data_IF_720236583728
#
_entry.id   IF_720236583728
#
_cell.length_a   1.000
_cell.length_b   1.000
_cell.length_c   1.000
_cell.angle_alpha   90.00
_cell.angle_beta   90.00
_cell.angle_gamma   90.00
#
_symmetry.space_group_name_H-M   'P 1'
#
loop_
_entity.id
_entity.type
_entity.pdbx_description
1 polymer ?
#
# COMPACT_ATOMS: atom_id res chain seq x y z
N UNK A 1 -24.59 -11.15 -34.33
CA UNK A 1 -23.67 -10.83 -33.85
C UNK A 1 -23.20 -11.42 -32.75
N UNK A 2 -21.78 -11.31 -32.61
CA UNK A 2 -20.95 -12.68 -31.57
C UNK A 2 -21.05 -11.49 -30.42
N UNK A 3 -21.72 -11.59 -29.45
CA UNK A 3 -21.13 -10.68 -28.41
C UNK A 3 -19.96 -11.18 -27.99
N UNK A 4 -18.82 -10.89 -27.68
CA UNK A 4 -17.08 -11.40 -27.43
C UNK A 4 -17.72 -10.77 -25.74
N UNK A 5 -17.94 -12.51 -24.95
CA UNK A 5 -17.85 -12.74 -23.84
C UNK A 5 -16.24 -11.82 -23.44
N UNK A 6 -16.22 -10.88 -22.80
CA UNK A 6 -14.63 -9.67 -21.78
C UNK A 6 -14.78 -11.22 -20.90
N UNK A 7 -13.69 -11.87 -21.22
CA UNK A 7 -13.26 -13.28 -20.09
C UNK A 7 -12.74 -11.80 -18.69
N UNK A 8 -13.31 -12.40 -17.45
CA UNK A 8 -12.68 -11.64 -16.13
C UNK A 8 -11.27 -11.77 -16.77
N UNK A 9 -10.56 -11.26 -16.79
CA UNK A 9 -8.58 -10.83 -16.40
C UNK A 9 -8.08 -11.58 -15.06
N UNK A 10 -8.16 -12.48 -15.35
CA UNK A 10 -8.31 -13.07 -13.49
C UNK A 10 -6.53 -13.35 -13.51
N UNK A 11 -5.66 -12.44 -14.03
CA UNK A 11 -4.09 -12.15 -13.89
C UNK A 11 -4.00 -11.05 -13.27
N UNK A 12 -3.11 -10.68 -12.05
CA UNK A 12 -2.93 -9.89 -10.87
C UNK A 12 -1.01 -9.70 -10.98
N UNK A 13 -0.84 -8.46 -11.03
CA UNK A 13 0.49 -8.46 -10.57
C UNK A 13 1.04 -8.53 -9.25
N UNK A 14 1.82 -9.05 -8.95
CA UNK A 14 2.43 -8.80 -7.54
C UNK A 14 3.69 -8.33 -7.67
N UNK A 15 4.31 -8.33 -6.77
CA UNK A 15 5.49 -7.95 -6.34
C UNK A 15 6.77 -8.53 -5.46
N UNK A 16 7.87 -9.25 -5.27
CA UNK A 16 8.69 -9.42 -4.58
C UNK A 16 9.95 -8.26 -4.22
N UNK A 17 10.44 -7.94 -3.05
CA UNK A 17 11.37 -6.80 -3.18
C UNK A 17 12.34 -7.64 -2.17
N UNK A 18 13.99 -7.11 -2.83
CA UNK A 18 15.09 -7.82 -1.85
C UNK A 18 15.15 -5.77 -2.00
N UNK A 19 16.55 -6.08 -0.73
CA UNK A 19 17.05 -4.74 -0.55
C UNK A 19 18.35 -4.61 -0.86
N UNK A 20 18.72 -3.67 -1.67
CA UNK A 20 20.45 -3.92 -1.93
C UNK A 20 21.24 -2.82 -0.86
N UNK A 21 21.62 -3.10 -0.24
CA UNK A 21 22.80 -2.39 0.59
C UNK A 21 24.15 -1.84 0.14
N UNK A 22 24.55 -0.82 0.82
CA UNK A 22 26.13 -0.58 0.04
C UNK A 22 26.96 -1.59 0.61
N UNK A 23 26.71 -2.35 1.06
CA UNK A 23 27.98 -4.00 1.02
C UNK A 23 27.60 -4.78 0.05
N UNK A 24 26.53 -4.54 -1.22
CA UNK A 24 26.05 -5.91 -1.82
C UNK A 24 27.05 -5.44 -2.54
N UNK A 25 27.62 -6.64 -3.91
CA UNK A 25 28.10 -6.87 -4.44
C UNK A 25 28.21 -6.13 -6.23
N UNK A 26 26.34 -5.77 -6.27
CA UNK A 26 26.58 -5.13 -7.19
C UNK A 26 25.52 -3.71 -6.87
N UNK A 27 26.36 -3.17 -5.82
CA UNK A 27 24.98 -1.60 -5.12
C UNK A 27 26.14 -0.89 -6.20
N UNK A 28 27.19 -1.03 -6.13
CA UNK A 28 27.90 0.02 -7.13
C UNK A 28 27.45 0.12 -8.47
N UNK A 29 27.46 -1.04 -9.24
CA UNK A 29 26.61 -1.36 -10.61
C UNK A 29 25.43 -0.61 -10.61
N UNK A 30 23.92 -1.21 -9.51
CA UNK A 30 23.21 -0.06 -9.69
C UNK A 30 22.98 1.11 -9.65
N UNK A 31 23.40 1.65 -8.63
CA UNK A 31 24.08 3.04 -8.48
C UNK A 31 24.12 4.13 -9.34
N UNK A 32 25.42 3.22 -10.13
CA UNK A 32 25.78 3.94 -11.21
C UNK A 32 24.44 4.12 -12.52
N UNK A 33 23.92 2.61 -12.61
CA UNK A 33 22.64 2.47 -14.02
C UNK A 33 21.44 3.47 -13.08
N UNK A 34 21.27 3.59 -11.92
CA UNK A 34 20.20 4.63 -11.35
C UNK A 34 20.68 6.02 -12.09
N UNK A 35 22.42 6.58 -11.70
CA UNK A 35 22.54 7.62 -12.24
C UNK A 35 22.51 8.11 -13.54
N UNK A 36 22.54 7.04 -14.25
CA UNK A 36 22.31 7.06 -15.99
C UNK A 36 21.34 7.10 -16.41
N UNK A 37 20.20 6.56 -15.84
CA UNK A 37 18.55 6.16 -16.24
C UNK A 37 18.61 8.19 -15.43
N UNK A 38 18.87 8.60 -14.17
CA UNK A 38 18.38 9.63 -13.91
C UNK A 38 18.98 10.60 -15.12
N UNK A 39 19.73 10.81 -15.12
CA UNK A 39 20.31 11.95 -16.62
C UNK A 39 19.76 11.93 -17.82
N UNK A 40 19.37 10.68 -18.42
CA UNK A 40 18.65 10.24 -19.50
C UNK A 40 17.24 11.00 -19.56
N UNK A 41 16.49 10.62 -18.06
CA UNK A 41 15.45 11.63 -17.88
C UNK A 41 15.25 12.85 -17.83
N UNK A 42 16.35 13.37 -17.41
CA UNK A 42 16.55 15.02 -17.11
C UNK A 42 16.85 15.36 -18.83
N UNK A 43 17.64 14.93 -19.46
CA UNK A 43 17.79 15.19 -20.95
C UNK A 43 16.67 15.25 -21.87
N UNK A 44 16.17 13.83 -21.94
CA UNK A 44 14.64 13.81 -22.66
C UNK A 44 13.43 14.82 -22.13
N UNK A 45 13.40 15.48 -20.80
CA UNK A 45 12.40 16.05 -20.23
C UNK A 45 12.96 17.38 -20.91
N UNK A 46 13.88 17.81 -21.06
CA UNK A 46 14.82 19.19 -21.20
C UNK A 46 14.15 19.33 -22.91
N UNK A 47 14.25 18.34 -23.52
CA UNK A 47 13.71 18.29 -25.04
C UNK A 47 12.52 18.78 -25.12
N UNK A 48 10.98 18.04 -24.86
CA UNK A 48 10.11 17.91 -24.14
C UNK A 48 9.73 19.19 -23.56
N UNK A 49 10.25 19.88 -22.96
CA UNK A 49 9.68 21.05 -22.29
C UNK A 49 10.29 22.29 -22.99
N UNK A 50 11.14 22.66 -23.43
CA UNK A 50 11.95 23.12 -24.41
C UNK A 50 10.67 23.51 -25.95
N UNK A 51 10.76 22.23 -26.62
CA UNK A 51 9.45 22.43 -27.32
C UNK A 51 7.96 22.26 -27.02
N UNK A 52 7.88 21.91 -26.26
CA UNK A 52 6.29 22.70 -25.74
C UNK A 52 6.32 23.86 -25.19
N UNK A 53 7.07 24.77 -24.54
CA UNK A 53 6.97 26.14 -24.17
C UNK A 53 7.40 27.05 -25.19
N UNK A 54 8.12 26.38 -26.16
CA UNK A 54 8.05 27.38 -27.05
C UNK A 54 7.45 27.31 -28.33
N UNK A 55 6.83 25.98 -28.87
CA UNK A 55 5.93 25.89 -29.73
C UNK A 55 4.71 25.17 -29.30
N UNK A 56 4.18 24.97 -28.17
CA UNK A 56 2.70 24.39 -27.64
C UNK A 56 2.76 22.89 -28.04
N UNK A 57 3.79 22.55 -28.83
CA UNK A 57 4.20 21.11 -29.09
C UNK A 57 4.73 19.73 -28.34
N UNK A 58 4.02 18.86 -28.20
CA UNK A 58 4.37 17.64 -27.31
C UNK A 58 5.04 16.30 -28.00
N UNK A 59 6.12 16.39 -27.71
CA UNK A 59 7.41 15.33 -28.19
C UNK A 59 6.93 13.49 -27.60
N UNK A 60 6.37 12.57 -28.43
CA UNK A 60 5.91 11.64 -28.02
C UNK A 60 6.75 10.60 -27.91
N UNK A 61 6.78 9.94 -26.67
CA UNK A 61 7.51 8.25 -26.58
C UNK A 61 8.57 7.87 -27.91
N UNK A 62 7.49 7.90 -29.03
CA UNK A 62 8.18 7.31 -30.31
C UNK A 62 8.81 8.34 -30.89
N UNK A 63 8.72 9.61 -30.88
CA UNK A 63 9.58 10.65 -31.44
C UNK A 63 11.26 10.86 -30.45
N UNK A 64 10.78 10.97 -29.30
CA UNK A 64 11.62 10.77 -27.90
C UNK A 64 12.90 9.66 -28.45
N UNK A 65 12.06 8.05 -28.44
CA UNK A 65 13.13 6.73 -28.79
C UNK A 65 14.12 6.91 -30.12
N UNK A 66 13.10 7.28 -31.18
CA UNK A 66 14.45 7.69 -32.70
C UNK A 66 15.27 9.23 -31.89
N UNK A 67 14.73 10.12 -31.66
CA UNK A 67 15.91 11.06 -31.10
C UNK A 67 17.05 10.69 -29.61
N UNK A 68 16.63 9.53 -29.22
CA UNK A 68 17.91 9.47 -28.12
C UNK A 68 18.56 8.31 -28.64
N UNK A 69 18.34 7.52 -29.75
CA UNK A 69 19.19 6.17 -30.00
C UNK A 69 20.33 6.25 -29.29
N UNK A 70 21.25 7.59 -30.26
CA UNK A 70 21.94 7.86 -30.67
C UNK A 70 23.20 8.77 -29.38
N UNK A 71 22.61 9.00 -28.68
CA UNK A 71 22.85 9.98 -27.31
C UNK A 71 23.63 9.19 -26.25
N UNK A 72 24.58 9.37 -25.74
CA UNK A 72 25.26 8.93 -24.63
C UNK A 72 24.77 8.23 -23.65
N UNK A 73 23.87 9.30 -22.72
CA UNK A 73 22.65 8.48 -21.63
C UNK A 73 22.05 7.53 -21.84
N UNK A 74 21.52 7.56 -23.12
CA UNK A 74 20.63 6.37 -23.97
C UNK A 74 21.76 4.91 -23.60
N UNK A 75 22.90 4.82 -24.79
CA UNK A 75 23.93 3.82 -24.48
C UNK A 75 24.15 3.77 -23.23
N UNK A 76 24.15 4.31 -22.15
CA UNK A 76 25.15 4.07 -21.40
C UNK A 76 24.07 3.25 -19.95
N UNK A 77 22.49 3.90 -20.60
CA UNK A 77 21.36 3.21 -19.67
C UNK A 77 21.43 1.73 -20.22
N UNK A 78 21.53 1.34 -21.40
CA UNK A 78 21.07 0.07 -21.80
C UNK A 78 19.67 0.69 -22.93
N UNK A 79 19.51 0.14 -23.93
CA UNK A 79 18.88 0.53 -24.94
C UNK A 79 17.09 -0.13 -24.18
N UNK A 80 17.10 -1.43 -23.54
CA UNK A 80 15.70 -1.97 -23.33
C UNK A 80 15.44 -1.11 -21.65
N UNK A 81 16.27 -0.65 -20.97
CA UNK A 81 16.02 -0.09 -19.83
C UNK A 81 15.89 1.83 -19.61
N UNK A 82 16.63 1.70 -21.19
CA UNK A 82 16.42 3.58 -21.64
C UNK A 82 15.34 3.41 -22.36
N UNK A 83 14.46 2.39 -23.24
CA UNK A 83 13.16 2.97 -23.68
C UNK A 83 12.02 2.90 -21.85
N UNK A 84 12.37 1.96 -21.05
CA UNK A 84 11.76 2.04 -19.71
C UNK A 84 11.74 3.61 -19.24
N UNK A 85 12.48 4.08 -19.24
CA UNK A 85 13.11 5.59 -18.76
C UNK A 85 12.23 5.92 -19.52
N UNK A 86 12.01 6.22 -21.08
CA UNK A 86 11.70 7.26 -21.72
C UNK A 86 9.99 7.16 -21.57
N UNK A 87 10.01 6.02 -21.74
CA UNK A 87 8.13 5.39 -21.38
C UNK A 87 7.65 6.31 -19.92
N UNK A 88 8.46 5.91 -18.76
CA UNK A 88 7.86 6.35 -17.91
C UNK A 88 7.86 8.05 -17.80
N UNK A 89 8.75 8.64 -18.64
CA UNK A 89 8.36 10.08 -18.76
C UNK A 89 7.39 10.87 -19.41
N UNK A 90 7.32 9.80 -20.67
CA UNK A 90 6.18 10.50 -21.59
C UNK A 90 4.43 10.22 -20.77
N UNK A 91 4.58 8.87 -19.54
CA UNK A 91 3.44 8.76 -18.73
C UNK A 91 3.29 10.04 -17.81
N UNK A 92 4.52 10.54 -17.17
CA UNK A 92 4.32 11.65 -16.77
C UNK A 92 3.62 12.54 -17.13
N UNK A 93 4.23 13.18 -18.40
CA UNK A 93 3.57 14.25 -18.94
C UNK A 93 2.40 13.65 -19.67
N UNK A 94 1.88 12.59 -20.27
CA UNK A 94 0.12 12.24 -20.48
C UNK A 94 -0.56 12.38 -18.77
N UNK A 95 0.02 11.79 -17.68
CA UNK A 95 -0.60 12.10 -16.68
C UNK A 95 -0.92 14.04 -16.29
N UNK A 96 0.60 14.96 -16.31
CA UNK A 96 0.29 16.04 -16.61
C UNK A 96 -0.87 17.06 -17.28
N UNK A 97 -1.56 16.11 -18.30
CA UNK A 97 -1.95 16.81 -19.31
C UNK A 97 -3.62 16.40 -18.95
N UNK A 98 -3.62 15.45 -18.63
CA UNK A 98 -4.49 14.73 -17.85
C UNK A 98 -4.90 16.01 -16.86
N UNK A 99 -4.07 15.82 -15.33
CA UNK A 99 -4.43 16.47 -14.20
C UNK A 99 -4.68 18.25 -14.48
N UNK A 100 -3.96 19.10 -15.84
CA UNK A 100 -4.43 20.28 -15.84
C UNK A 100 -6.40 20.08 -16.47
N UNK A 101 -6.20 19.57 -17.41
CA UNK A 101 -7.63 19.20 -17.72
C UNK A 101 -8.77 19.02 -17.05
N UNK A 102 -8.75 18.05 -16.02
CA UNK A 102 -9.58 17.78 -14.93
C UNK A 102 -9.48 18.98 -13.72
N UNK A 103 -8.28 20.21 -13.73
CA UNK A 103 -8.32 20.89 -13.59
C UNK A 103 -9.11 21.91 -13.68
N UNK A 104 -9.00 22.17 -14.76
CA UNK A 104 -9.89 23.42 -15.88
C UNK A 104 -11.56 23.08 -15.80
N UNK A 105 -11.94 22.27 -15.11
CA UNK A 105 -13.31 21.63 -15.02
C UNK A 105 -13.20 20.86 -13.17
N UNK A 106 -12.47 21.32 -12.77
CA UNK A 106 -12.44 20.73 -11.15
C UNK A 106 -11.89 21.51 -10.23
N UNK A 107 -11.26 23.27 -10.23
CA UNK A 107 -9.97 23.47 -9.70
C UNK A 107 -10.53 22.95 -8.05
N UNK A 108 -11.23 22.89 -7.56
CA UNK A 108 -11.50 22.66 -5.93
C UNK A 108 -11.02 21.58 -5.32
N UNK A 109 -11.06 20.76 -6.57
CA UNK A 109 -9.97 18.89 -5.80
C UNK A 109 -8.56 19.26 -5.89
N UNK A 110 -8.24 20.57 -6.24
CA UNK A 110 -6.57 20.99 -6.24
C UNK A 110 -6.03 22.15 -5.88
N UNK A 111 -5.27 21.50 -4.83
CA UNK A 111 -4.58 22.81 -4.02
C UNK A 111 -3.59 23.87 -4.83
N UNK A 112 -3.88 23.64 -6.10
CA UNK A 112 -3.31 24.67 -7.57
C UNK A 112 -3.19 24.63 -8.58
N UNK A 113 -2.77 24.59 -9.47
CA UNK A 113 -2.80 24.39 -10.51
C UNK A 113 -1.70 23.48 -11.10
N UNK A 114 -1.49 22.46 -11.77
CA UNK A 114 -0.93 21.09 -11.63
C UNK A 114 0.53 21.88 -12.33
N UNK A 115 1.72 21.16 -12.11
CA UNK A 115 3.16 22.10 -12.51
C UNK A 115 3.69 21.09 -13.65
N UNK A 116 4.55 20.77 -14.41
CA UNK A 116 5.14 20.76 -15.47
C UNK A 116 6.07 19.30 -14.56
N UNK A 117 6.44 18.25 -15.56
CA UNK A 117 6.99 17.32 -15.15
C UNK A 117 8.31 18.10 -14.48
N UNK A 118 8.78 17.93 -13.10
CA UNK A 118 10.13 18.62 -12.50
C UNK A 118 11.30 17.43 -13.24
N UNK A 119 12.61 18.57 -13.21
CA UNK A 119 13.67 18.54 -13.34
C UNK A 119 14.06 16.82 -12.20
N UNK A 120 15.02 16.34 -11.98
CA UNK A 120 15.24 15.29 -11.02
C UNK A 120 17.25 16.52 -10.27
N UNK A 121 17.10 16.11 -9.30
CA UNK A 121 18.66 16.66 -8.33
C UNK A 121 19.65 15.91 -9.56
N UNK A 122 20.68 17.08 -9.44
CA UNK A 122 21.65 17.12 -10.12
C UNK A 122 22.66 15.02 -9.34
N UNK A 123 22.33 15.23 -8.10
CA UNK A 123 23.10 14.45 -7.23
C UNK A 123 22.17 12.98 -7.40
N UNK A 124 21.02 12.87 -7.85
CA UNK A 124 20.11 12.63 -7.44
C UNK A 124 20.17 10.95 -8.17
N UNK A 125 19.24 9.65 -7.72
CA UNK A 125 18.87 8.36 -8.79
C UNK A 125 17.34 8.53 -9.34
N UNK A 126 16.87 7.86 -10.43
CA UNK A 126 16.13 7.25 -11.29
C UNK A 126 15.86 5.78 -11.10
N UNK A 127 14.88 5.32 -11.27
CA UNK A 127 14.48 3.78 -11.16
C UNK A 127 15.25 3.51 -12.19
N UNK A 128 16.26 2.19 -12.22
CA UNK A 128 16.28 1.72 -13.50
C UNK A 128 15.70 0.25 -13.85
N UNK A 129 15.62 -0.20 -15.24
CA UNK A 129 13.82 -1.01 -14.98
C UNK A 129 14.63 -1.89 -16.24
N UNK A 130 14.39 -3.04 -16.49
CA UNK A 130 14.85 -4.55 -17.18
C UNK A 130 13.29 -5.27 -17.05
N UNK A 131 12.66 -5.18 -18.87
CA UNK A 131 11.93 -5.34 -18.91
C UNK A 131 12.20 -7.38 -18.99
N UNK A 132 11.26 -7.71 -19.32
CA UNK A 132 11.21 -9.29 -19.47
C UNK A 132 11.96 -10.06 -19.94
N UNK A 133 12.03 -9.60 -21.44
CA UNK A 133 12.87 -10.12 -22.67
C UNK A 133 14.54 -9.89 -21.96
N UNK A 134 15.38 -9.66 -20.82
CA UNK A 134 16.40 -9.36 -20.29
C UNK A 134 16.43 -10.19 -19.28
N UNK A 135 15.15 -10.98 -18.88
CA UNK A 135 15.22 -11.68 -17.28
C UNK A 135 15.15 -12.98 -17.84
N UNK A 136 16.06 -13.88 -16.90
CA UNK A 136 15.71 -14.95 -16.73
C UNK A 136 15.64 -15.42 -15.66
N UNK A 137 14.29 -16.39 -15.27
CA UNK A 137 14.36 -17.43 -13.93
C UNK A 137 14.09 -19.01 -14.02
N UNK A 138 14.66 -19.16 -13.27
CA UNK A 138 15.26 -20.52 -12.75
C UNK A 138 14.03 -20.95 -11.44
N UNK A 139 13.11 -22.02 -12.10
CA UNK A 139 11.62 -21.97 -10.92
C UNK A 139 12.15 -22.78 -10.09
N UNK A 140 12.93 -24.18 -10.08
CA UNK A 140 13.22 -25.01 -9.44
C UNK A 140 14.09 -24.53 -8.51
N UNK A 141 15.47 -23.27 -8.47
CA UNK A 141 15.91 -22.93 -7.62
C UNK A 141 15.22 -22.03 -7.10
N UNK A 142 13.69 -21.00 -7.67
CA UNK A 142 13.81 -19.84 -7.01
C UNK A 142 14.66 -18.17 -7.26
N UNK A 143 15.26 -18.53 -8.23
CA UNK A 143 16.46 -17.75 -8.57
C UNK A 143 15.88 -16.66 -9.82
N UNK A 144 16.24 -15.47 -9.91
CA UNK A 144 16.25 -14.70 -11.07
C UNK A 144 17.98 -13.94 -11.46
N UNK A 145 18.24 -14.33 -12.37
CA UNK A 145 19.68 -13.09 -13.34
C UNK A 145 19.20 -12.57 -14.05
N UNK A 146 19.69 -11.58 -14.67
CA UNK A 146 19.49 -10.66 -15.34
C UNK A 146 20.61 -10.56 -16.43
N UNK A 147 20.32 -10.74 -18.11
CA UNK A 147 20.82 -10.85 -18.96
C UNK A 147 21.67 -9.81 -19.32
N UNK A 148 21.91 -9.09 -18.49
CA UNK A 148 22.86 -7.31 -18.72
C UNK A 148 24.63 -7.71 -18.35
N UNK A 149 25.39 -7.38 -19.30
CA UNK A 149 26.67 -7.72 -18.96
C UNK A 149 27.43 -6.61 -18.05
N UNK A 150 26.36 -6.66 -16.88
CA UNK A 150 27.27 -6.00 -15.74
C UNK A 150 26.70 -7.08 -14.26
N UNK A 151 25.56 -7.66 -14.99
CA UNK A 151 24.45 -8.33 -13.65
C UNK A 151 24.58 -9.81 -13.92
N UNK A 152 25.33 -10.18 -15.27
CA UNK A 152 24.83 -11.81 -15.56
C UNK A 152 25.74 -12.52 -14.78
N UNK A 153 26.56 -12.05 -14.00
CA UNK A 153 27.24 -13.01 -12.86
C UNK A 153 26.54 -13.11 -11.34
N UNK A 154 25.21 -12.85 -11.18
CA UNK A 154 24.86 -12.56 -10.13
C UNK A 154 23.07 -13.46 -10.13
N UNK A 155 22.96 -14.53 -9.41
CA UNK A 155 21.48 -14.58 -9.00
C UNK A 155 20.83 -14.04 -8.03
N UNK A 156 19.84 -13.96 -8.22
CA UNK A 156 18.75 -13.16 -6.65
C UNK A 156 18.05 -14.43 -6.57
N UNK A 157 17.63 -14.81 -5.03
CA UNK A 157 16.90 -15.42 -5.18
C UNK A 157 15.60 -14.87 -4.56
N UNK A 158 14.13 -15.24 -5.13
CA UNK A 158 12.84 -14.22 -5.30
C UNK A 158 12.05 -15.16 -4.62
N UNK A 159 10.80 -15.01 -4.53
CA UNK A 159 9.87 -15.89 -4.54
C UNK A 159 8.68 -15.52 -5.18
N UNK A 160 8.84 -15.69 -6.37
CA UNK A 160 8.14 -15.51 -7.64
C UNK A 160 7.44 -16.65 -7.70
N UNK A 161 5.40 -16.45 -7.93
CA UNK A 161 4.73 -17.80 -8.12
C UNK A 161 3.90 -17.89 -9.63
N UNK A 162 4.61 -17.04 -10.60
CA UNK A 162 4.27 -16.57 -11.90
C UNK A 162 5.47 -15.84 -12.69
N UNK A 163 4.87 -15.53 -14.24
CA UNK A 163 5.47 -15.19 -15.11
C UNK A 163 5.96 -14.09 -14.58
N UNK A 164 7.41 -13.45 -14.69
CA UNK A 164 8.43 -12.03 -14.06
C UNK A 164 8.07 -11.35 -15.55
N UNK A 165 7.46 -9.99 -15.29
CA UNK A 165 7.27 -9.05 -16.34
C UNK A 165 8.49 -8.12 -15.78
N UNK A 166 9.00 -7.66 -14.73
CA UNK A 166 10.01 -6.53 -15.01
C UNK A 166 10.86 -6.86 -13.60
N UNK A 167 11.88 -6.56 -13.45
CA UNK A 167 12.60 -5.40 -12.08
C UNK A 167 12.83 -4.47 -12.45
N UNK A 168 12.75 -3.46 -11.37
CA UNK A 168 12.90 -2.44 -10.84
C UNK A 168 14.00 -2.17 -9.77
N UNK A 169 15.30 -1.48 -9.75
CA UNK A 169 16.10 -0.79 -8.94
C UNK A 169 15.64 0.30 -8.32
N UNK A 170 14.63 0.44 -7.35
CA UNK A 170 14.10 1.67 -6.87
C UNK A 170 15.35 2.74 -5.94
N UNK A 171 15.60 3.70 -6.17
CA UNK A 171 16.57 4.31 -4.90
C UNK A 171 15.80 4.55 -3.66
N UNK A 172 16.30 4.36 -2.72
CA UNK A 172 15.45 4.58 -1.29
C UNK A 172 16.36 5.01 -0.36
N UNK A 173 16.99 6.52 -0.12
CA UNK A 173 17.82 6.73 0.62
C UNK A 173 19.08 6.24 0.48
N UNK A 174 19.76 5.61 1.20
CA UNK A 174 20.80 4.41 1.20
C UNK A 174 20.97 3.50 1.05
N UNK A 175 19.92 3.04 -0.14
CA UNK A 175 20.39 1.59 -0.06
C UNK A 175 19.29 1.86 -1.62
N UNK A 176 18.89 0.41 -2.44
CA UNK A 176 18.21 0.30 -3.35
C UNK A 176 16.97 -0.67 -2.90
N UNK A 177 16.26 -0.86 -3.73
CA UNK A 177 15.08 -1.74 -3.33
C UNK A 177 15.02 -2.75 -5.40
N UNK A 178 14.92 -3.57 -4.86
CA UNK A 178 14.92 -4.20 -5.90
C UNK A 178 13.60 -4.89 -6.14
N UNK A 179 12.73 -4.69 -7.39
CA UNK A 179 11.36 -5.06 -7.29
C UNK A 179 11.29 -6.03 -8.47
N UNK A 180 10.92 -7.27 -8.10
CA UNK A 180 10.57 -8.11 -8.68
C UNK A 180 9.32 -8.16 -9.11
N UNK A 181 8.46 -7.86 -10.41
CA UNK A 181 7.36 -7.50 -10.84
C UNK A 181 6.98 -9.03 -11.48
N UNK A 182 5.77 -9.85 -11.04
CA UNK A 182 5.51 -10.92 -11.80
C UNK A 182 4.20 -11.10 -11.81
N UNK A 183 3.15 -11.91 -12.58
CA UNK A 183 1.95 -12.18 -12.95
C UNK A 183 1.35 -13.60 -12.17
N UNK A 184 0.36 -13.49 -11.97
CA UNK A 184 0.06 -14.51 -11.25
C UNK A 184 -1.32 -14.86 -11.66
N UNK A 185 -2.31 -16.20 -11.81
CA UNK A 185 -3.65 -16.10 -11.63
C UNK A 185 -4.10 -16.29 -10.85
N UNK A 186 -5.26 -15.65 -9.83
CA UNK A 186 -5.70 -15.57 -8.94
C UNK A 186 -6.97 -16.25 -9.05
N UNK A 187 -7.04 -17.10 -8.50
CA UNK A 187 -8.15 -18.52 -7.66
C UNK A 187 -9.63 -18.04 -8.10
N UNK A 188 -10.60 -18.55 -8.69
CA UNK A 188 -11.75 -18.39 -8.45
C UNK A 188 -12.43 -18.08 -7.50
N UNK A 189 -14.00 -17.03 -7.07
CA UNK A 189 -14.24 -16.86 -5.77
C UNK A 189 -14.29 -18.62 -5.04
N UNK A 190 -14.17 -18.68 -3.49
CA UNK A 190 -14.72 -19.71 -2.99
C UNK A 190 -16.34 -19.79 -3.22
N UNK A 191 -17.10 -20.82 -3.15
CA UNK A 191 -18.77 -21.24 -3.06
C UNK A 191 -19.20 -19.94 -1.76
N UNK A 192 -19.85 -19.26 -1.77
CA UNK A 192 -20.69 -19.02 -0.90
C UNK A 192 -21.30 -19.71 0.18
N UNK A 193 -20.47 -19.67 1.25
CA UNK A 193 -21.49 -20.42 2.40
C UNK A 193 -21.86 -19.35 3.03
N UNK A 194 -21.88 -18.03 3.56
CA UNK A 194 -22.27 -17.35 3.97
C UNK A 194 -21.56 -17.77 5.39
N UNK A 195 -20.09 -17.63 5.74
CA UNK A 195 -19.39 -17.20 6.69
C UNK A 195 -18.56 -16.54 6.68
N UNK A 196 -18.89 -15.42 7.15
CA UNK A 196 -18.17 -14.02 7.17
C UNK A 196 -17.86 -13.56 8.38
N UNK A 197 -16.40 -12.94 8.09
CA UNK A 197 -15.66 -12.14 9.09
C UNK A 197 -16.23 -10.50 8.57
N UNK A 198 -15.51 -9.99 9.34
CA UNK A 198 -15.59 -8.19 9.41
C UNK A 198 -14.39 -8.11 10.25
N UNK A 199 -14.23 -6.68 9.99
CA UNK A 199 -13.12 -6.10 10.65
C UNK A 199 -12.92 -4.40 10.93
N UNK A 200 -12.88 -4.21 12.16
CA UNK A 200 -12.98 -3.22 12.79
C UNK A 200 -11.55 -2.11 12.56
N UNK A 201 -11.16 -1.38 12.07
CA UNK A 201 -9.88 -0.50 12.32
C UNK A 201 -9.43 0.59 13.11
N UNK A 202 -8.51 0.50 14.24
CA UNK A 202 -8.57 1.27 15.28
C UNK A 202 -6.80 1.77 15.56
N UNK A 203 -6.41 2.61 16.46
CA UNK A 203 -5.41 2.90 16.75
C UNK A 203 -4.92 2.35 17.86
N UNK A 204 -5.48 1.68 18.97
CA UNK A 204 -5.12 0.60 20.59
C UNK A 204 -4.72 -0.04 19.51
N UNK A 205 -6.74 -0.65 19.24
CA UNK A 205 -6.47 -1.79 18.87
C UNK A 205 -6.47 -1.86 17.43
N UNK A 206 -5.07 -2.28 16.72
CA UNK A 206 -5.10 -2.17 15.23
C UNK A 206 -6.09 -2.48 14.32
N UNK A 207 -6.78 -3.68 14.26
CA UNK A 207 -7.68 -4.37 13.82
C UNK A 207 -8.52 -5.26 14.92
N UNK A 208 -9.85 -5.21 14.96
CA UNK A 208 -10.62 -5.58 15.83
C UNK A 208 -11.90 -6.91 14.66
N UNK A 209 -11.31 -8.19 14.66
CA UNK A 209 -12.01 -8.95 13.77
C UNK A 209 -13.28 -9.69 14.60
N UNK A 210 -14.38 -9.72 14.27
CA UNK A 210 -15.25 -10.44 14.60
C UNK A 210 -15.99 -11.14 13.44
N UNK A 211 -16.67 -12.42 13.54
CA UNK A 211 -17.40 -13.36 13.32
C UNK A 211 -18.45 -13.90 12.79
N UNK A 212 -19.12 -14.51 12.13
CA UNK A 212 -21.01 -15.03 12.10
C UNK A 212 -20.98 -16.57 12.52
N UNK A 213 -20.06 -17.09 12.65
CA UNK A 213 -19.73 -18.67 13.35
C UNK A 213 -18.94 -18.81 14.62
N UNK A 214 -19.62 -18.29 15.13
CA UNK A 214 -19.71 -18.31 16.70
C UNK A 214 -18.34 -18.34 17.72
N UNK A 215 -16.88 -17.93 16.79
CA UNK A 215 -16.19 -18.40 17.62
C UNK A 215 -15.52 -16.69 18.16
N UNK A 216 -14.72 -16.99 19.26
CA UNK A 216 -14.25 -15.37 19.78
C UNK A 216 -13.76 -14.15 19.19
N UNK A 217 -14.01 -12.99 19.17
CA UNK A 217 -13.68 -11.98 18.48
C UNK A 217 -12.07 -12.23 18.83
N UNK A 218 -11.29 -11.35 17.87
CA UNK A 218 -9.82 -10.98 17.86
C UNK A 218 -9.33 -9.88 17.53
N UNK A 219 -8.37 -9.35 18.64
CA UNK A 219 -8.31 -7.83 18.74
C UNK A 219 -6.50 -8.19 18.31
N UNK A 220 -6.23 -7.33 17.44
CA UNK A 220 -4.88 -7.13 17.06
C UNK A 220 -4.33 -6.14 17.24
N UNK A 221 -3.25 -5.63 18.59
CA UNK A 221 -3.51 -4.72 19.03
C UNK A 221 -2.45 -3.84 18.41
N UNK A 222 -2.03 -2.11 18.07
CA UNK A 222 -1.30 -1.49 18.00
C UNK A 222 -0.04 -0.92 18.45
N UNK A 223 0.10 -1.74 19.56
CA UNK A 223 0.89 -1.05 20.31
C UNK A 223 2.46 -0.73 19.86
N UNK A 224 2.80 -2.22 18.90
CA UNK A 224 3.91 -2.08 18.07
C UNK A 224 4.10 -1.25 17.34
N UNK A 225 3.01 -0.56 16.53
CA UNK A 225 3.01 0.57 15.48
C UNK A 225 3.41 1.73 16.29
N UNK A 226 2.53 1.99 17.65
CA UNK A 226 2.41 2.89 18.24
C UNK A 226 3.98 3.33 19.02
N UNK A 227 4.51 2.36 19.34
CA UNK A 227 5.57 2.24 20.01
C UNK A 227 7.06 2.77 19.18
N UNK A 228 6.93 2.05 17.74
CA UNK A 228 7.55 2.35 16.42
C UNK A 228 7.53 3.70 15.84
N UNK A 229 6.06 4.23 16.08
CA UNK A 229 6.18 5.97 15.63
C UNK A 229 6.78 6.56 16.62
N UNK A 230 6.40 6.70 18.05
CA UNK A 230 6.90 7.29 18.86
C UNK A 230 8.61 7.58 19.32
N UNK A 231 9.27 6.12 18.85
CA UNK A 231 10.41 6.40 18.94
C UNK A 231 11.21 7.19 17.57
N UNK A 232 10.55 6.89 16.52
CA UNK A 232 10.88 7.11 14.90
C UNK A 232 10.75 9.10 15.47
N UNK A 233 9.97 9.59 15.54
CA UNK A 233 9.51 10.65 16.03
C UNK A 233 10.49 11.48 16.82
N UNK A 234 10.68 11.08 17.83
CA UNK A 234 11.81 11.53 19.08
C UNK A 234 13.26 11.65 18.07
N UNK A 235 13.23 10.54 17.44
CA UNK A 235 14.79 10.19 16.87
C UNK A 235 15.03 11.42 15.81
N UNK A 236 13.61 11.27 14.91
CA UNK A 236 13.71 12.37 14.05
C UNK A 236 14.13 13.66 14.10
N UNK A 237 13.10 14.29 15.56
CA UNK A 237 13.09 15.53 15.97
C UNK A 237 14.69 15.80 16.28
N UNK A 238 15.29 14.68 17.60
CA UNK A 238 16.61 15.52 17.65
C UNK A 238 17.87 15.26 16.55
N UNK A 239 17.70 14.64 15.56
CA UNK A 239 18.24 14.80 13.91
C UNK A 239 18.18 15.72 13.69
N UNK A 240 17.04 15.91 13.04
CA UNK A 240 16.72 17.26 12.50
C UNK A 240 17.53 18.38 13.62
N UNK A 241 17.05 18.67 14.46
CA UNK A 241 17.61 19.77 15.42
C UNK A 241 19.10 19.76 15.20
N UNK A 242 19.99 19.27 15.54
CA UNK A 242 21.19 18.38 15.29
C UNK A 242 21.88 18.98 13.72
N UNK A 243 21.36 18.52 12.88
CA UNK A 243 21.37 18.86 11.72
C UNK A 243 21.14 20.63 11.35
N UNK A 244 20.06 21.01 11.37
CA UNK A 244 19.55 22.15 11.81
C UNK A 244 21.17 23.67 12.22
N UNK A 245 21.75 22.56 13.40
CA UNK A 245 22.03 23.96 14.14
C UNK A 245 23.16 23.56 13.34
N UNK A 246 23.81 22.30 12.90
CA UNK A 246 25.30 22.35 12.66
C UNK A 246 25.58 22.61 10.95
N UNK A 247 24.52 22.36 10.32
CA UNK A 247 24.84 22.27 8.88
C UNK A 247 23.93 23.32 8.60
N UNK A 248 22.88 23.71 8.87
CA UNK A 248 21.63 24.76 8.47
C UNK A 248 21.02 23.87 7.45
N UNK A 249 20.83 22.21 7.49
CA UNK A 249 20.01 21.72 6.33
C UNK A 249 18.46 20.98 7.40
N UNK A 250 17.92 20.51 6.23
CA UNK A 250 16.81 19.94 6.91
C UNK A 250 16.38 18.49 6.96
N UNK A 251 17.26 18.05 6.24
CA UNK A 251 18.01 16.44 5.49
C UNK A 251 18.99 16.23 5.28
N UNK A 252 19.06 15.28 5.75
CA UNK A 252 20.36 14.25 5.35
C UNK A 252 20.41 12.37 5.06
N UNK A 253 21.37 11.85 4.74
CA UNK A 253 21.27 10.24 4.52
C UNK A 253 21.26 9.65 5.63
N UNK A 254 21.41 10.41 6.80
CA UNK A 254 21.35 9.89 8.13
C UNK A 254 19.20 9.99 8.62
N UNK A 255 18.99 10.94 8.17
CA UNK A 255 17.32 10.93 8.22
C UNK A 255 16.56 10.01 7.34
N UNK A 256 17.01 9.48 5.84
CA UNK A 256 16.59 8.79 5.01
C UNK A 256 16.69 7.71 5.94
N UNK A 257 17.71 7.31 6.01
CA UNK A 257 18.13 5.74 6.86
C UNK A 257 16.84 5.29 7.85
N UNK A 258 16.74 6.33 9.07
CA UNK A 258 15.99 6.44 10.13
C UNK A 258 14.34 6.46 9.36
N UNK A 259 14.14 7.31 8.96
CA UNK A 259 13.00 6.93 7.85
C UNK A 259 12.67 5.47 7.24
N UNK A 260 13.64 4.79 6.81
CA UNK A 260 13.33 3.83 5.90
C UNK A 260 13.28 2.59 7.11
N UNK A 261 14.05 2.67 7.80
CA UNK A 261 13.39 1.35 8.89
C UNK A 261 12.75 1.70 9.60
N UNK A 262 11.98 2.90 10.01
CA UNK A 262 10.74 2.33 10.32
C UNK A 262 9.78 2.41 9.63
N UNK A 263 9.23 2.75 8.42
CA UNK A 263 8.57 2.20 7.17
C UNK A 263 8.55 1.01 7.00
N UNK A 264 10.01 0.15 7.02
CA UNK A 264 9.96 -1.15 6.91
C UNK A 264 9.64 -2.16 8.64
N UNK A 265 9.48 -1.52 9.37
CA UNK A 265 9.24 -2.12 10.75
C UNK A 265 7.37 -1.96 10.76
N UNK A 266 7.04 -1.07 10.74
CA UNK A 266 5.59 -0.80 10.52
C UNK A 266 5.04 -2.13 8.89
N UNK A 267 5.66 -1.64 7.64
CA UNK A 267 5.55 -2.40 6.79
C UNK A 267 5.57 -3.90 7.29
N UNK A 268 6.20 -4.46 7.83
CA UNK A 268 6.36 -5.72 8.54
C UNK A 268 5.26 -5.96 9.51
N UNK A 269 4.94 -5.07 10.16
CA UNK A 269 3.84 -5.67 11.36
C UNK A 269 2.50 -5.54 10.71
N UNK A 270 2.45 -4.85 9.42
CA UNK A 270 0.90 -5.16 8.69
C UNK A 270 1.01 -6.14 8.11
N UNK A 271 2.31 -6.86 7.42
CA UNK A 271 2.51 -8.06 6.89
C UNK A 271 1.71 -8.91 7.73
N UNK A 272 2.45 -8.77 9.03
CA UNK A 272 2.03 -10.23 9.73
C UNK A 272 0.94 -9.66 10.06
N UNK A 273 0.11 -9.11 10.98
CA UNK A 273 -0.88 -8.70 10.84
C UNK A 273 -2.25 -8.84 9.73
N UNK A 274 -1.85 -8.49 8.49
CA UNK A 274 -2.57 -9.25 7.25
C UNK A 274 -2.92 -10.41 6.67
N UNK A 275 -1.20 -11.02 7.32
CA UNK A 275 -1.47 -12.64 7.08
C UNK A 275 -1.86 -13.87 7.84
N UNK A 276 -2.24 -12.86 8.98
CA UNK A 276 -2.78 -13.94 10.36
C UNK A 276 -4.23 -13.65 9.84
N UNK A 277 -4.54 -13.12 10.25
CA UNK A 277 -6.52 -12.29 9.54
C UNK A 277 -6.82 -13.44 8.68
N UNK A 278 -6.03 -13.25 7.57
CA UNK A 278 -6.38 -14.30 5.96
C UNK A 278 -6.16 -15.70 6.60
N UNK A 279 -5.41 -15.94 6.80
CA UNK A 279 -4.48 -17.56 7.64
C UNK A 279 -6.06 -17.51 8.45
N UNK A 280 -6.44 -17.19 9.09
CA UNK A 280 -7.46 -17.37 10.20
C UNK A 280 -8.63 -17.58 9.31
N UNK A 281 -9.10 -16.70 8.91
CA UNK A 281 -9.85 -16.70 7.52
C UNK A 281 -10.12 -18.25 6.69
N UNK A 282 -8.63 -19.18 6.21
CA UNK A 282 -8.74 -19.46 5.46
C UNK A 282 -9.03 -21.12 6.74
N UNK A 283 -8.76 -21.13 7.65
CA UNK A 283 -8.54 -22.35 8.92
C UNK A 283 -9.87 -22.18 9.37
N UNK A 284 -11.08 -20.96 9.16
CA UNK A 284 -12.07 -21.49 9.59
C UNK A 284 -13.20 -21.47 8.15
N UNK A 285 -12.69 -21.74 7.13
CA UNK A 285 -13.88 -21.85 5.98
C UNK A 285 -14.21 -20.22 5.63
N UNK A 286 -13.89 -19.42 6.31
CA UNK A 286 -14.54 -17.98 5.63
C UNK A 286 -14.58 -17.71 4.16
N UNK A 287 -15.62 -17.09 3.76
CA UNK A 287 -15.90 -16.85 2.27
C UNK A 287 -15.85 -15.48 2.32
N UNK A 288 -16.02 -14.53 3.02
CA UNK A 288 -15.80 -13.52 2.96
C UNK A 288 -15.99 -11.99 3.92
N UNK A 289 -14.62 -11.65 3.75
CA UNK A 289 -14.25 -10.64 4.86
C UNK A 289 -14.46 -9.05 4.40
N UNK A 290 -15.43 -8.66 5.43
CA UNK A 290 -16.05 -7.04 5.13
C UNK A 290 -15.32 -6.28 5.98
N UNK A 291 -14.51 -5.29 5.37
CA UNK A 291 -13.56 -4.17 6.29
C UNK A 291 -14.18 -2.69 6.30
N UNK A 292 -14.23 -2.48 7.68
CA UNK A 292 -15.40 -0.63 7.68
C UNK A 292 -13.77 -0.17 7.15
N UNK A 293 -14.41 1.23 6.33
CA UNK A 293 -13.65 1.99 5.75
C UNK A 293 -14.48 3.35 5.58
N UNK A 294 -13.90 4.57 6.64
CA UNK A 294 -14.35 5.59 6.12
C UNK A 294 -14.00 6.55 4.49
N UNK A 295 -14.88 7.47 3.63
CA UNK A 295 -14.20 8.13 2.77
C UNK A 295 -13.24 9.04 3.43
N UNK A 296 -12.56 9.41 3.18
CA UNK A 296 -11.69 10.98 3.45
C UNK A 296 -11.38 10.66 4.77
N UNK A 297 -10.87 9.19 5.55
CA UNK A 297 -10.79 9.12 6.80
C UNK A 297 -9.73 9.88 7.82
N UNK A 298 -8.69 10.56 6.46
CA UNK A 298 -7.67 11.54 6.95
C UNK A 298 -7.50 12.54 6.97
N UNK A 299 -8.90 13.03 6.71
CA UNK A 299 -8.93 14.50 6.07
C UNK A 299 -10.31 15.10 6.91
N UNK A 300 -10.08 16.60 6.98
CA UNK A 300 -10.57 16.93 8.35
C UNK A 300 -10.99 16.41 10.10
N UNK A 301 -9.86 15.21 10.29
CA UNK A 301 -10.10 15.17 11.50
C UNK A 301 -9.54 15.55 12.68
N UNK A 302 -10.30 15.94 13.63
CA UNK A 302 -9.92 16.96 14.97
C UNK A 302 -10.03 16.20 16.35
N UNK A 303 -9.34 15.30 16.36
CA UNK A 303 -8.70 14.61 17.61
C UNK A 303 -8.15 14.60 18.63
N UNK A 304 -7.69 16.44 18.52
CA UNK A 304 -6.91 16.76 19.50
C UNK A 304 -5.30 16.36 18.98
N UNK A 305 -4.26 16.98 18.95
CA UNK A 305 -2.54 16.80 18.37
C UNK A 305 -2.24 16.10 18.64
N UNK A 306 -2.13 15.46 19.73
CA UNK A 306 -1.65 13.74 19.76
C UNK A 306 -1.92 12.41 19.16
N UNK A 307 -3.67 12.47 19.24
CA UNK A 307 -4.20 11.55 19.00
C UNK A 307 -4.13 11.92 17.28
N UNK A 308 -4.07 12.72 16.95
CA UNK A 308 -4.66 13.00 14.92
C UNK A 308 -2.97 12.65 14.24
N UNK A 309 -1.59 13.27 15.61
CA UNK A 309 -0.76 12.44 15.31
C UNK A 309 -0.64 10.84 14.97
N UNK A 310 -0.69 10.28 16.09
CA UNK A 310 -0.94 8.92 16.39
C UNK A 310 -1.94 8.07 15.46
N UNK A 311 -2.77 8.72 14.86
CA UNK A 311 -4.14 8.08 13.82
C UNK A 311 -3.43 8.50 12.45
N UNK A 312 -2.58 9.29 12.23
CA UNK A 312 -2.04 9.95 10.99
C UNK A 312 -0.76 9.18 10.97
N UNK A 313 -0.61 8.62 11.77
CA UNK A 313 0.82 7.94 11.91
C UNK A 313 0.99 6.54 10.86
N UNK A 314 -0.33 6.13 11.38
CA UNK A 314 -0.45 4.62 10.84
C UNK A 314 -0.64 4.23 9.43
N UNK A 315 -0.17 3.33 8.44
CA UNK A 315 -0.75 3.26 7.26
C UNK A 315 -1.71 2.59 6.91
N UNK A 316 -2.99 2.73 7.31
CA UNK A 316 -4.30 1.82 7.15
C UNK A 316 -4.22 1.73 5.23
N UNK A 317 -4.38 2.29 4.56
CA UNK A 317 -4.48 1.70 3.08
C UNK A 317 -3.04 1.15 2.84
N UNK A 318 -2.11 0.43 3.18
CA UNK A 318 -1.03 -0.66 3.29
C UNK A 318 -2.12 -1.95 3.53
N UNK A 319 -2.37 -2.07 4.95
CA UNK A 319 -3.13 -2.99 5.43
C UNK A 319 -4.34 -3.38 4.60
N UNK A 320 -5.19 -2.11 4.09
CA UNK A 320 -6.02 -2.57 3.35
C UNK A 320 -5.75 -3.16 2.33
N UNK A 321 -4.93 -2.30 0.91
CA UNK A 321 -4.21 -3.30 0.34
C UNK A 321 -3.47 -4.72 0.18
N UNK A 322 -3.17 -4.91 1.66
CA UNK A 322 -2.40 -6.28 1.77
C UNK A 322 -3.98 -7.55 2.06
N UNK A 323 -5.05 -6.27 2.88
CA UNK A 323 -5.91 -7.96 3.34
C UNK A 323 -6.40 -8.08 1.86
N UNK A 324 -6.89 -7.02 0.88
CA UNK A 324 -7.72 -7.19 -0.37
C UNK A 324 -6.57 -8.19 -1.10
N UNK A 325 -4.84 -8.49 -1.22
CA UNK A 325 -4.62 -8.73 -2.21
C UNK A 325 -4.57 -10.54 -2.11
N UNK A 326 -4.32 -10.67 -0.61
CA UNK A 326 -4.56 -11.84 0.33
C UNK A 326 -5.35 -12.55 0.09
N UNK A 327 -6.60 -12.27 0.17
CA UNK A 327 -7.84 -12.54 -0.04
C UNK A 327 -7.99 -12.90 -1.72
N UNK A 328 -7.68 -12.12 -2.71
CA UNK A 328 -7.97 -12.35 -3.66
C UNK A 328 -7.34 -14.17 -4.11
N UNK A 329 -6.06 -14.32 -2.77
CA UNK A 329 -5.12 -15.03 -3.48
C UNK A 329 -5.29 -16.22 -3.23
N UNK A 330 -6.65 -16.32 -2.32
CA UNK A 330 -7.01 -17.42 -1.21
C UNK A 330 -8.64 -17.80 -2.36
N UNK A 331 -8.84 -16.70 -2.80
CA UNK A 331 -10.56 -16.69 -3.48
C UNK A 331 -11.25 -16.42 -2.41
N UNK A 332 -10.95 -15.89 -1.24
CA UNK A 332 -11.95 -14.94 -0.40
C UNK A 332 -12.29 -13.87 -0.69
N UNK A 333 -13.60 -13.24 -0.83
CA UNK A 333 -14.14 -12.35 -1.24
C UNK A 333 -14.22 -11.19 -0.34
N UNK A 334 -13.55 -10.03 -0.81
CA UNK A 334 -13.49 -8.48 0.26
C UNK A 334 -14.04 -7.36 -0.17
N UNK A 335 -14.17 -6.83 0.89
CA UNK A 335 -15.35 -6.18 0.76
C UNK A 335 -15.02 -4.71 1.60
N UNK A 336 -15.10 -3.12 0.92
CA UNK A 336 -15.23 -2.49 1.82
C UNK A 336 -16.48 -1.56 2.12
N UNK A 337 -17.09 -1.16 3.41
CA UNK A 337 -17.95 -1.04 3.30
C UNK A 337 -17.86 0.82 4.65
N UNK A 338 -18.67 1.43 3.95
CA UNK A 338 -18.62 3.02 4.91
C UNK A 338 -19.16 2.08 6.88
N UNK A 339 -18.38 2.85 7.75
CA UNK A 339 -18.41 2.34 9.14
C UNK A 339 -18.90 3.49 9.93
N UNK A 340 -19.57 4.65 9.19
CA UNK A 340 -20.82 5.77 10.10
C UNK A 340 -21.58 4.78 10.72
N UNK A 341 -21.84 5.05 12.39
CA UNK A 341 -22.91 4.87 13.00
C UNK A 341 -22.52 3.53 13.47
N UNK A 342 -21.68 2.71 13.25
CA UNK A 342 -21.21 1.24 13.55
C UNK A 342 -20.87 1.15 15.41
N UNK A 343 -19.88 2.43 15.64
CA UNK A 343 -19.57 3.00 17.04
C UNK A 343 -20.49 3.19 17.79
N UNK A 344 -21.93 3.79 18.08
CA UNK A 344 -22.59 3.97 18.89
C UNK A 344 -23.96 3.45 18.45
N UNK A 345 -24.26 2.64 17.61
CA UNK A 345 -25.31 1.07 18.18
C UNK A 345 -25.05 0.16 18.42
N UNK A 346 -26.09 -0.56 19.22
CA UNK A 346 -25.77 -1.72 19.67
C UNK A 346 -26.05 -3.39 19.29
N UNK A 347 -24.78 -3.99 18.99
CA UNK A 347 -25.18 -5.16 18.46
C UNK A 347 -26.03 -5.91 19.26
N UNK A 348 -25.80 -5.95 19.98
CA UNK A 348 -26.21 -7.35 21.46
C UNK A 348 -27.88 -6.78 21.25
N UNK A 349 -28.56 -5.65 21.02
CA UNK A 349 -29.71 -4.94 21.14
C UNK A 349 -30.50 -5.17 20.20
N UNK A 350 -29.46 -5.75 18.70
CA UNK A 350 -30.28 -5.93 17.56
C UNK A 350 -30.31 -4.62 16.43
N UNK A 351 -29.86 -3.92 17.01
CA UNK A 351 -30.16 -2.52 16.28
C UNK A 351 -28.89 -2.69 15.09
N UNK A 352 -30.07 -1.88 14.11
CA UNK A 352 -29.32 -1.15 12.88
C UNK A 352 -28.53 -0.49 12.66
N UNK A 353 -27.57 -0.16 12.08
CA UNK A 353 -26.28 1.05 12.52
C UNK A 353 -26.83 1.69 11.24
N UNK A 354 -27.38 2.62 12.12
CA UNK A 354 -28.32 3.79 10.49
C UNK A 354 -28.24 5.10 12.13
N UNK A 355 -28.38 6.17 12.03
CA UNK A 355 -28.46 7.44 12.46
C UNK A 355 -29.29 7.68 13.82
N UNK A 356 -30.86 6.93 13.25
CA UNK A 356 -31.73 7.05 14.13
C UNK A 356 -31.10 6.06 15.46
N UNK A 357 -30.69 4.82 15.31
CA UNK A 357 -30.05 4.43 17.04
C UNK A 357 -28.88 4.61 17.64
N UNK A 358 -28.58 5.76 16.52
CA UNK A 358 -27.23 6.54 16.98
C UNK A 358 -26.79 6.75 18.49
N UNK A 359 -26.44 6.38 19.66
CA UNK A 359 -25.99 6.73 20.35
C UNK A 359 -24.52 6.80 21.47
N UNK A 360 -23.95 7.86 21.56
CA UNK A 360 -22.80 7.82 22.41
C UNK A 360 -22.46 7.64 23.18
N UNK A 361 -23.01 8.07 23.61
CA UNK A 361 -23.29 8.08 25.69
C UNK A 361 -23.27 6.29 26.27
N UNK A 362 -23.86 5.42 25.39
CA UNK A 362 -23.37 4.15 25.63
C UNK A 362 -21.97 3.59 25.80
N UNK A 363 -21.13 4.72 25.35
CA UNK A 363 -19.78 4.34 25.69
C UNK A 363 -18.95 4.99 26.36
N UNK A 364 -19.49 3.98 27.75
CA UNK A 364 -19.42 4.48 29.12
C UNK A 364 -17.73 4.78 29.20
N UNK A 365 -16.78 3.94 28.81
CA UNK A 365 -15.54 4.22 29.05
C UNK A 365 -14.60 3.86 27.77
N UNK A 366 -13.78 3.95 27.42
CA UNK A 366 -12.91 3.95 26.51
C UNK A 366 -12.27 2.38 26.48
N UNK A 367 -13.16 1.30 25.07
CA UNK A 367 -12.93 0.29 24.77
C UNK A 367 -14.40 -0.41 25.40
N UNK A 368 -15.27 0.14 26.04
CA UNK A 368 -15.99 -0.55 26.91
C UNK A 368 -17.58 0.51 26.08
N UNK A 369 -18.69 -0.54 25.65
CA UNK A 369 -19.94 -0.03 25.19
C UNK A 369 -20.74 -1.30 26.02
N UNK A 370 -22.32 -0.34 26.28
CA UNK A 370 -22.92 -0.55 27.22
C UNK A 370 -24.23 -0.99 26.73
N UNK A 371 -24.98 -2.46 26.27
CA UNK A 371 -26.56 -1.97 26.06
C UNK A 371 -27.39 -1.51 26.89
N UNK A 372 -28.67 -1.70 26.29
CA UNK A 372 -29.99 -1.46 26.85
C UNK A 372 -30.21 -2.17 27.85
N UNK A 373 -29.77 -3.32 27.78
CA UNK A 373 -29.77 -4.65 28.46
C UNK A 373 -28.87 -4.55 29.66
N UNK A 374 -27.92 -3.87 29.41
CA UNK A 374 -26.74 -3.35 30.68
C UNK A 374 -25.85 -4.48 30.18
N UNK A 375 -25.63 -5.42 29.16
CA UNK A 375 -24.66 -6.02 29.11
C UNK A 375 -23.36 -5.14 28.57
N UNK A 376 -22.33 -5.48 29.06
CA UNK A 376 -21.16 -4.43 28.85
C UNK A 376 -20.26 -5.52 27.50
N UNK A 377 -20.05 -5.05 26.64
CA UNK A 377 -18.98 -5.24 25.26
C UNK A 377 -17.72 -4.20 24.89
N UNK A 378 -16.46 -5.21 24.55
CA UNK A 378 -15.67 -4.19 23.67
C UNK A 378 -16.23 -3.17 22.94
N UNK A 379 -16.23 -2.38 23.05
CA UNK A 379 -16.33 -1.21 21.74
C UNK A 379 -15.98 -1.00 20.63
N UNK A 380 -14.57 -1.88 20.44
CA UNK A 380 -14.25 -2.52 18.92
C UNK A 380 -14.92 -3.68 18.64
N UNK A 381 -15.33 -4.52 19.07
CA UNK A 381 -16.00 -5.49 18.50
C UNK A 381 -17.67 -5.21 18.71
N UNK A 382 -18.11 -4.37 19.38
CA UNK A 382 -19.57 -3.82 18.56
C UNK A 382 -19.65 -3.21 17.72
N UNK A 383 -18.25 -2.56 17.44
CA UNK A 383 -18.17 -1.88 16.33
C UNK A 383 -18.03 -2.79 14.90
N UNK A 384 -17.26 -3.77 15.07
CA UNK A 384 -16.85 -4.67 14.18
C UNK A 384 -18.27 -5.47 13.82
N UNK A 385 -19.12 -6.06 14.34
CA UNK A 385 -20.00 -6.61 14.44
C UNK A 385 -21.19 -5.96 13.34
N UNK A 386 -21.54 -4.68 14.15
CA UNK A 386 -21.69 -3.07 13.32
C UNK A 386 -21.70 -3.36 11.35
N UNK A 387 -20.53 -2.92 11.40
CA UNK A 387 -19.70 -3.03 10.00
C UNK A 387 -20.16 -4.32 9.33
N UNK A 388 -20.45 -5.81 9.86
CA UNK A 388 -21.16 -6.99 9.37
C UNK A 388 -22.01 -6.53 8.75
N UNK A 389 -23.28 -6.41 9.89
CA UNK A 389 -24.56 -6.14 9.86
C UNK A 389 -24.88 -4.87 8.75
N UNK A 390 -24.20 -4.27 8.86
CA UNK A 390 -24.36 -3.06 7.30
C UNK A 390 -24.30 -3.81 6.29
N UNK A 391 -23.18 -4.56 5.55
CA UNK A 391 -23.24 -5.73 4.63
C UNK A 391 -24.04 -6.65 4.49
N UNK A 392 -24.25 -7.33 5.76
CA UNK A 392 -25.19 -8.62 5.63
C UNK A 392 -26.34 -8.67 6.75
N UNK A 393 -27.29 -8.27 6.84
CA UNK A 393 -28.03 -7.57 7.90
C UNK A 393 -28.77 -8.83 8.95
N UNK A 394 -28.73 -10.00 7.81
CA UNK A 394 -28.92 -11.18 7.91
C UNK A 394 -27.88 -11.83 8.78
N UNK A 395 -26.84 -11.50 8.64
CA UNK A 395 -25.68 -12.53 9.06
C UNK A 395 -25.61 -13.58 10.56
N UNK A 396 -26.47 -13.10 11.05
CA UNK A 396 -26.86 -13.52 12.62
C UNK A 396 -27.82 -14.06 13.03
N UNK A 397 -28.89 -14.51 12.10
CA UNK A 397 -29.88 -14.92 11.86
C UNK A 397 -30.28 -16.15 13.13
N UNK A 398 -29.61 -17.13 12.92
CA UNK A 398 -29.71 -18.07 14.04
C UNK A 398 -28.49 -17.45 14.97
N UNK A 399 -28.78 -16.81 16.03
CA UNK A 399 -27.84 -16.28 17.09
C UNK A 399 -27.15 -17.40 17.95
N UNK A 400 -26.24 -17.85 16.90
CA UNK A 400 -24.82 -19.13 17.69
C UNK A 400 -24.32 -18.05 18.50
N UNK A 401 -23.76 -18.28 19.51
CA UNK A 401 -22.25 -17.79 19.90
C UNK A 401 -22.12 -16.02 20.23
N UNK A 402 -23.26 -15.70 20.91
CA UNK A 402 -23.79 -14.15 21.66
C UNK A 402 -22.35 -14.46 22.83
N UNK A 403 -21.99 -15.71 23.76
CA UNK A 403 -21.61 -15.30 24.42
C UNK A 403 -19.70 -15.49 24.38
N UNK A 404 -19.41 -15.47 23.22
CA UNK A 404 -18.23 -15.06 22.49
C UNK A 404 -17.65 -14.10 22.44
N UNK A 405 -18.63 -13.37 21.60
CA UNK A 405 -18.03 -11.68 21.81
C UNK A 405 -17.83 -11.13 22.57
N UNK A 406 -18.50 -11.40 23.69
CA UNK A 406 -17.76 -10.65 24.69
C UNK A 406 -16.47 -11.14 25.68
N UNK A 407 -15.98 -12.03 25.39
CA UNK A 407 -14.59 -12.48 25.64
C UNK A 407 -13.60 -12.84 24.39
N UNK A 408 -12.58 -11.02 23.90
CA UNK A 408 -12.28 -10.98 22.54
C UNK A 408 -10.54 -12.26 23.03
N UNK A 409 -10.03 -12.43 22.28
CA UNK A 409 -8.78 -12.83 22.68
C UNK A 409 -7.72 -11.99 21.55
N UNK A 410 -7.16 -11.37 22.59
CA UNK A 410 -6.00 -10.16 22.32
C UNK A 410 -4.59 -10.83 21.94
N UNK A 411 -4.02 -10.46 20.61
CA UNK A 411 -3.33 -10.82 19.98
C UNK A 411 -1.97 -9.94 19.68
N UNK A 412 -0.90 -10.28 19.29
CA UNK A 412 0.57 -9.37 18.95
C UNK A 412 1.13 -9.77 17.71
N UNK A 413 0.66 -8.57 16.99
CA UNK A 413 1.46 -9.27 15.19
C UNK A 413 2.29 -8.58 15.44
N UNK A 414 4.01 -9.56 16.28
CA UNK A 414 4.81 -9.41 16.13
C UNK A 414 5.87 -9.93 15.15
#
# INVERSE_FOLDING_TARGET
MRVKRRGINTRVHRCDQIIIRKNHPKFKVIDQQCLHSKNLYNEANYVIRQKFIEEGKYVSYKEMNVKFKTRDNYKLTFSQPANCTLRLLDKNWKSYFRSIRDWKEHPEKYLGMPKLPKYLKKDGRFPWMIPNNQLVYDYEKGTVYIRNRLLNDYKWKCRCLGRIIQVRFIPRGSCYVMEIVYEVEIPNAKIETNRIASVDLGVDNLVTMTNNIGLNPIIINGKGVKSTNQYYNKRLAKEKSLLKIRHNKDWSNKLDTITFKRHRRIKNYMHNTSSYIVKWCVENEIDTLVVGKNKEWKQNVFMGKENNQKFMAIPYQMLLQQLKYKCENVGIKYIETEESYSSGTSFLDGENPIKQNYDKSRRIERGLFKSNTGLLINSDVNGSLQIMMKVFPNAFKERYGIEAVLTPIVINAA
#
